data_IF_534861755835
#
_entry.id   IF_534861755835
#
_cell.length_a   1.000
_cell.length_b   1.000
_cell.length_c   1.000
_cell.angle_alpha   90.00
_cell.angle_beta   90.00
_cell.angle_gamma   90.00
#
_symmetry.space_group_name_H-M   'P 1'
#
loop_
_entity.id
_entity.type
_entity.pdbx_description
1 polymer ?
#
# COMPACT_ATOMS: atom_id res chain seq x y z
N UNK A 1 26.30 1.84 -51.28
CA UNK A 1 26.00 1.65 -49.86
C UNK A 1 25.08 0.56 -49.57
N UNK A 2 25.57 -0.47 -48.80
CA UNK A 2 24.87 -1.71 -48.12
C UNK A 2 25.96 -1.87 -47.56
N UNK A 3 25.11 -1.89 -46.13
CA UNK A 3 25.75 -1.90 -44.78
C UNK A 3 26.59 -3.26 -44.47
N UNK A 4 27.39 -3.22 -43.40
CA UNK A 4 28.27 -4.08 -42.48
C UNK A 4 27.13 -4.77 -41.51
N UNK A 5 26.41 -5.90 -41.79
CA UNK A 5 25.95 -6.36 -40.56
C UNK A 5 26.89 -7.71 -40.22
N UNK A 6 28.40 -7.66 -40.40
CA UNK A 6 28.96 -8.88 -39.96
C UNK A 6 28.61 -8.69 -38.13
N UNK A 7 28.06 -9.10 -37.43
CA UNK A 7 27.93 -9.34 -36.33
C UNK A 7 28.53 -10.63 -36.23
N UNK A 8 29.96 -10.50 -35.68
CA UNK A 8 30.96 -11.13 -35.14
C UNK A 8 30.26 -12.48 -34.13
N UNK A 9 30.16 -13.55 -34.86
CA UNK A 9 30.03 -14.97 -34.17
C UNK A 9 30.96 -15.28 -33.82
N UNK A 10 31.82 -14.70 -32.81
CA UNK A 10 33.48 -14.79 -32.19
C UNK A 10 32.87 -16.66 -31.51
N UNK A 11 33.45 -17.17 -32.10
CA UNK A 11 34.06 -19.13 -32.44
C UNK A 11 34.76 -18.82 -31.30
N UNK A 12 34.34 -18.39 -29.93
CA UNK A 12 34.94 -18.77 -28.65
C UNK A 12 34.10 -20.44 -28.45
N UNK A 13 35.25 -21.30 -27.96
CA UNK A 13 34.94 -22.81 -28.02
C UNK A 13 34.25 -22.45 -26.35
N UNK A 14 32.79 -21.60 -26.10
CA UNK A 14 32.01 -21.62 -24.82
C UNK A 14 32.00 -23.62 -24.95
N UNK A 15 32.81 -23.90 -23.67
CA UNK A 15 32.92 -25.49 -23.11
C UNK A 15 30.94 -25.81 -23.16
N UNK A 16 30.37 -27.09 -23.20
CA UNK A 16 28.85 -26.70 -23.10
C UNK A 16 28.50 -26.72 -21.67
N UNK A 17 29.06 -26.50 -20.63
CA UNK A 17 28.92 -26.21 -19.43
C UNK A 17 28.62 -24.54 -19.48
N UNK A 18 29.40 -24.24 -20.25
CA UNK A 18 29.34 -22.33 -19.85
C UNK A 18 27.84 -22.08 -20.90
N UNK A 19 27.52 -22.92 -21.68
CA UNK A 19 26.29 -22.62 -22.49
C UNK A 19 25.66 -22.85 -21.81
N UNK A 20 25.32 -24.05 -21.26
CA UNK A 20 24.59 -24.69 -20.73
C UNK A 20 23.77 -24.05 -18.90
N UNK A 21 24.95 -22.71 -18.60
CA UNK A 21 24.78 -22.08 -17.56
C UNK A 21 24.19 -20.61 -18.09
N UNK A 22 24.92 -19.93 -19.10
CA UNK A 22 23.92 -19.16 -19.85
C UNK A 22 22.46 -19.15 -20.32
N UNK A 23 22.53 -20.24 -20.52
CA UNK A 23 20.87 -20.83 -21.35
C UNK A 23 20.02 -21.33 -19.43
N UNK A 24 20.36 -21.37 -18.59
CA UNK A 24 20.08 -21.26 -17.30
C UNK A 24 19.54 -20.08 -16.77
N UNK A 25 20.40 -19.45 -16.89
CA UNK A 25 20.39 -17.83 -16.02
C UNK A 25 19.47 -16.94 -17.12
N UNK A 26 19.21 -17.55 -18.45
CA UNK A 26 18.61 -16.42 -19.60
C UNK A 26 16.87 -16.80 -18.87
N UNK A 27 16.89 -18.84 -18.76
CA UNK A 27 15.58 -19.14 -18.22
C UNK A 27 15.37 -18.15 -17.02
N UNK A 28 15.47 -18.35 -15.69
CA UNK A 28 15.10 -17.60 -14.76
C UNK A 28 15.28 -16.25 -14.90
N UNK A 29 15.69 -15.42 -15.98
CA UNK A 29 15.33 -14.37 -15.98
C UNK A 29 14.13 -14.04 -16.14
N UNK A 30 13.50 -14.88 -17.72
CA UNK A 30 12.41 -14.59 -18.13
C UNK A 30 11.59 -14.79 -17.53
N UNK A 31 11.89 -16.03 -16.47
CA UNK A 31 10.46 -16.21 -15.57
C UNK A 31 10.38 -15.30 -14.43
N UNK A 32 11.73 -14.35 -13.88
CA UNK A 32 11.60 -13.59 -12.79
C UNK A 32 10.77 -11.66 -13.74
N UNK A 33 11.35 -12.12 -14.93
CA UNK A 33 10.27 -10.93 -15.78
C UNK A 33 8.96 -11.18 -15.88
N UNK A 34 8.79 -12.31 -16.12
CA UNK A 34 7.31 -12.90 -15.98
C UNK A 34 6.52 -12.77 -14.76
N UNK A 35 6.84 -13.30 -13.96
CA UNK A 35 6.47 -12.96 -12.43
C UNK A 35 6.51 -11.52 -12.36
N UNK A 36 7.39 -10.79 -12.32
CA UNK A 36 7.91 -9.74 -12.07
C UNK A 36 6.33 -8.70 -12.45
N UNK A 37 6.02 -9.00 -14.04
CA UNK A 37 4.63 -8.13 -14.74
C UNK A 37 3.68 -8.87 -14.09
N UNK A 38 3.22 -10.02 -13.61
CA UNK A 38 2.44 -10.29 -12.91
C UNK A 38 1.93 -10.09 -11.37
N UNK A 39 2.89 -9.85 -10.99
CA UNK A 39 3.25 -9.11 -9.59
C UNK A 39 2.26 -7.42 -9.78
N UNK A 40 2.98 -6.95 -10.97
CA UNK A 40 3.03 -5.56 -10.98
C UNK A 40 1.84 -5.21 -11.62
N UNK A 41 1.13 -5.96 -12.50
CA UNK A 41 -0.26 -6.27 -13.17
C UNK A 41 -1.39 -6.28 -11.81
N UNK A 42 -1.14 -7.38 -10.56
CA UNK A 42 -1.47 -7.43 -9.61
C UNK A 42 -1.53 -6.38 -8.77
N UNK A 43 -0.62 -5.74 -8.75
CA UNK A 43 -0.34 -4.48 -7.98
C UNK A 43 -1.24 -3.27 -8.44
N UNK A 44 -1.39 -3.32 -9.28
CA UNK A 44 -1.74 -1.91 -10.29
C UNK A 44 -3.28 -2.26 -10.18
N UNK A 45 -4.32 -3.42 -10.76
CA UNK A 45 -5.43 -3.58 -10.59
C UNK A 45 -5.76 -3.79 -9.02
N UNK A 46 -5.27 -4.07 -8.10
CA UNK A 46 -5.80 -4.17 -6.53
C UNK A 46 -5.65 -2.56 -6.04
N UNK A 47 -5.31 -1.67 -6.68
CA UNK A 47 -4.97 -0.67 -6.74
C UNK A 47 -6.53 0.11 -7.16
N UNK A 48 -6.41 -0.07 -8.65
CA UNK A 48 -7.68 0.46 -8.86
C UNK A 48 -9.05 -0.14 -8.46
N UNK A 49 -9.23 -1.35 -8.19
CA UNK A 49 -10.37 -2.53 -7.77
C UNK A 49 -10.69 -1.60 -6.36
N UNK A 50 -9.29 -1.47 -5.13
CA UNK A 50 -9.83 -1.04 -4.07
C UNK A 50 -10.55 0.52 -4.40
N UNK A 51 -9.98 1.55 -5.16
CA UNK A 51 -10.61 2.73 -5.49
C UNK A 51 -12.23 2.54 -6.44
N UNK A 52 -11.98 1.52 -7.05
CA UNK A 52 -13.54 1.63 -7.64
C UNK A 52 -15.01 0.65 -6.64
N UNK A 53 -13.99 -0.16 -6.35
CA UNK A 53 -14.88 -0.84 -5.22
C UNK A 53 -15.20 0.42 -4.13
N UNK A 54 -14.43 0.88 -3.55
CA UNK A 54 -14.82 2.12 -2.54
C UNK A 54 -15.55 3.32 -3.34
N UNK A 55 -15.36 3.67 -4.48
CA UNK A 55 -16.70 4.34 -5.16
C UNK A 55 -17.59 3.70 -5.14
N UNK A 56 -18.07 2.12 -5.60
CA UNK A 56 -19.45 2.35 -5.86
C UNK A 56 -19.97 1.47 -4.38
N UNK A 57 -18.94 1.35 -3.52
CA UNK A 57 -19.83 1.05 -2.24
C UNK A 57 -20.31 2.86 -1.63
N UNK A 58 -19.41 3.51 -1.68
CA UNK A 58 -20.06 4.44 -1.28
C UNK A 58 -20.97 5.72 -2.03
N UNK A 59 -21.14 5.20 -3.59
CA UNK A 59 -22.55 5.51 -3.84
C UNK A 59 -23.56 4.70 -4.03
N UNK A 60 -23.68 3.69 -3.07
CA UNK A 60 -24.62 3.04 -2.63
C UNK A 60 -25.33 3.10 -1.54
N UNK A 61 -24.36 3.92 -0.03
CA UNK A 61 -24.57 4.55 1.18
C UNK A 61 -25.04 5.60 0.65
N UNK A 62 -24.70 6.58 -0.21
CA UNK A 62 -25.24 7.94 -0.97
C UNK A 62 -27.02 7.63 -1.40
N UNK A 63 -27.09 6.61 -1.90
CA UNK A 63 -28.40 6.45 -2.56
C UNK A 63 -29.53 5.84 -1.31
N UNK A 64 -28.87 4.83 -0.19
CA UNK A 64 -29.58 4.78 1.20
C UNK A 64 -29.50 5.49 2.02
N UNK A 65 -29.03 6.56 1.66
CA UNK A 65 -29.26 8.45 2.76
C UNK A 65 -30.44 9.30 1.92
N UNK A 66 -30.30 8.80 0.24
CA UNK A 66 -31.09 9.91 -0.39
C UNK A 66 -32.47 9.49 -0.46
N UNK A 67 -32.70 7.71 0.20
CA UNK A 67 -34.06 7.12 0.21
C UNK A 67 -34.60 7.41 1.61
N UNK A 68 -33.86 8.45 2.40
CA UNK A 68 -34.26 8.07 3.90
C UNK A 68 -34.03 6.94 4.71
N UNK A 69 -33.58 5.91 4.03
CA UNK A 69 -33.27 4.84 4.85
C UNK A 69 -31.76 4.61 6.26
N UNK A 70 -31.06 5.75 5.99
CA UNK A 70 -30.18 5.79 6.96
C UNK A 70 -30.41 7.17 7.63
N UNK A 71 -30.09 7.73 8.93
CA UNK A 71 -30.03 8.68 9.33
C UNK A 71 -28.56 9.22 8.99
N UNK A 72 -28.61 11.13 9.14
CA UNK A 72 -27.59 11.77 8.82
C UNK A 72 -26.59 11.49 9.87
N UNK A 73 -26.64 11.22 11.29
CA UNK A 73 -25.33 10.65 11.75
C UNK A 73 -25.16 9.71 11.40
N UNK A 74 -25.72 8.32 11.26
CA UNK A 74 -25.97 7.30 10.64
C UNK A 74 -24.50 7.36 9.63
N UNK A 75 -25.14 8.04 8.30
CA UNK A 75 -24.36 8.45 6.93
C UNK A 75 -22.81 9.36 7.45
N UNK A 76 -22.75 10.01 8.30
CA UNK A 76 -21.33 10.37 8.76
C UNK A 76 -20.76 9.53 9.38
N UNK A 77 -20.90 8.95 10.41
CA UNK A 77 -20.22 7.93 11.03
C UNK A 77 -19.99 6.96 9.73
N UNK A 78 -20.51 6.17 8.68
CA UNK A 78 -20.40 5.35 7.95
C UNK A 78 -19.45 5.96 7.28
N UNK A 79 -19.51 7.13 6.23
CA UNK A 79 -18.35 8.06 5.50
C UNK A 79 -17.20 8.46 6.32
N UNK A 80 -17.09 8.46 7.01
CA UNK A 80 -15.88 8.49 8.09
C UNK A 80 -14.45 7.22 8.30
N UNK A 81 -15.77 6.01 8.81
CA UNK A 81 -14.84 4.67 8.69
C UNK A 81 -14.25 4.19 7.28
N UNK A 82 -14.95 4.68 6.34
CA UNK A 82 -14.54 4.47 4.76
C UNK A 82 -13.85 5.25 4.36
N UNK A 83 -13.52 6.66 4.39
CA UNK A 83 -12.24 7.72 4.94
C UNK A 83 -10.94 7.09 5.41
N UNK A 84 -10.99 6.62 6.57
CA UNK A 84 -10.06 5.50 7.34
C UNK A 84 -9.65 4.56 6.88
N UNK A 85 -10.40 3.65 5.92
CA UNK A 85 -9.71 2.59 5.21
C UNK A 85 -9.28 3.24 4.17
N UNK A 86 -9.39 4.36 3.41
CA UNK A 86 -8.96 4.30 2.14
C UNK A 86 -7.66 5.15 2.52
N UNK A 87 -7.43 5.60 3.56
CA UNK A 87 -5.78 6.15 3.81
C UNK A 87 -5.39 4.69 4.30
N UNK A 88 -4.19 4.51 3.04
CA UNK A 88 -3.39 3.47 3.10
C UNK A 88 -2.69 3.09 4.35
N UNK A 89 -1.87 1.98 4.82
CA UNK A 89 -1.03 2.06 6.04
C UNK A 89 0.19 2.85 5.94
N UNK A 90 0.29 3.51 5.21
CA UNK A 90 1.46 4.79 5.04
C UNK A 90 0.50 6.07 5.87
N UNK A 91 -0.58 6.15 6.00
CA UNK A 91 -0.95 7.77 6.47
C UNK A 91 -1.31 7.51 7.85
N UNK A 92 -1.15 6.30 8.23
CA UNK A 92 -1.08 5.73 9.81
C UNK A 92 -0.02 6.19 10.79
N UNK A 93 0.68 5.88 9.91
CA UNK A 93 2.03 6.36 10.65
C UNK A 93 2.38 7.77 11.15
N UNK A 94 1.57 8.76 9.98
CA UNK A 94 1.57 10.03 10.22
C UNK A 94 0.59 10.77 11.15
N UNK A 95 0.28 9.79 11.94
CA UNK A 95 -1.22 10.54 13.28
C UNK A 95 -0.02 10.85 14.12
N UNK A 96 0.25 12.01 14.67
CA UNK A 96 1.47 12.34 15.12
C UNK A 96 0.88 12.15 17.02
N UNK A 97 2.03 11.94 17.37
CA UNK A 97 1.79 10.60 18.56
C UNK A 97 1.01 11.79 19.73
N UNK A 98 0.97 13.02 19.44
CA UNK A 98 0.50 13.98 20.30
C UNK A 98 -1.53 13.55 20.48
N UNK A 99 -1.86 12.45 19.79
CA UNK A 99 -3.56 12.10 20.68
C UNK A 99 -3.26 10.96 21.53
N UNK A 100 -2.12 10.47 21.65
CA UNK A 100 -1.64 9.49 22.55
C UNK A 100 -1.14 9.87 24.09
N UNK A 101 -1.67 11.04 24.82
CA UNK A 101 -0.76 11.45 25.89
C UNK A 101 -2.33 11.44 26.06
N UNK A 102 -2.51 10.27 26.52
CA UNK A 102 -3.38 10.29 27.77
C UNK A 102 -3.14 10.53 29.40
N UNK A 103 -4.07 11.44 30.03
CA UNK A 103 -3.83 12.24 31.45
C UNK A 103 -3.39 11.10 32.05
N UNK A 104 -1.81 10.95 32.51
CA UNK A 104 -1.72 9.92 33.20
C UNK A 104 -1.84 9.91 34.79
N UNK A 105 -3.00 9.24 35.04
CA UNK A 105 -3.65 9.10 36.51
C UNK A 105 -3.12 9.03 37.78
N UNK A 106 -1.57 8.90 37.31
CA UNK A 106 -0.35 8.77 38.48
C UNK A 106 0.24 9.94 39.12
N UNK A 107 -0.47 11.40 37.74
CA UNK A 107 0.27 12.41 38.31
C UNK A 107 -1.23 13.36 39.52
N UNK A 108 -2.38 13.12 39.22
CA UNK A 108 -3.40 13.25 39.71
C UNK A 108 -3.32 13.14 41.46
N UNK A 109 -2.44 12.38 42.36
CA UNK A 109 -2.15 11.90 43.43
C UNK A 109 -1.05 12.66 44.23
N UNK A 110 -0.05 13.48 43.24
CA UNK A 110 1.11 13.29 43.16
C UNK A 110 0.99 15.38 44.42
N UNK A 111 0.47 16.24 44.25
CA UNK A 111 0.68 17.55 44.07
C UNK A 111 -0.18 18.33 45.45
N UNK A 112 -0.21 17.52 47.10
CA UNK A 112 -0.58 17.97 47.75
C UNK A 112 0.63 17.78 49.24
N UNK A 113 1.87 18.59 48.74
CA UNK A 113 2.67 19.18 49.55
C UNK A 113 2.86 20.54 49.10
N UNK A 114 2.32 21.82 50.04
CA UNK A 114 3.28 22.48 50.84
C UNK A 114 2.57 23.70 51.73
N UNK A 115 2.13 23.65 52.85
CA UNK A 115 1.26 24.36 53.91
C UNK A 115 1.58 26.31 53.98
N UNK A 116 0.70 26.95 54.30
CA UNK A 116 1.01 27.89 55.27
C UNK A 116 0.51 27.68 56.83
N UNK A 117 1.67 28.06 57.54
CA UNK A 117 1.76 28.31 58.68
C UNK A 117 0.80 29.63 59.83
N UNK A 118 0.79 29.07 60.52
CA UNK A 118 0.44 29.87 61.81
C UNK A 118 0.60 29.21 63.30
#
# INVERSE_FOLDING_TARGET
MTGTYCLAQTTGKATAAEVLVIVGVLIVCVLALGIGILVLRRRLLTKESASAAAGSVFEHLRQLHAKGELSDDEFRIARERMANRMRGPRDRESEPARARERPNPRNAAGDRRSPPGY
#
